data_IF_425188393970
#
_entry.id   IF_425188393970
#
_cell.length_a   1.000
_cell.length_b   1.000
_cell.length_c   1.000
_cell.angle_alpha   90.00
_cell.angle_beta   90.00
_cell.angle_gamma   90.00
#
_symmetry.space_group_name_H-M   'P 1'
#
loop_
_entity.id
_entity.type
_entity.pdbx_description
1 polymer ?
#
# COMPACT_ATOMS: atom_id res chain seq x y z
N UNK A 1 10.97 -36.09 13.74
CA UNK A 1 10.50 -37.44 13.17
C UNK A 1 11.58 -38.14 12.04
N UNK A 2 12.68 -37.33 11.51
CA UNK A 2 13.65 -37.94 10.62
C UNK A 2 14.24 -39.08 11.29
N UNK A 3 15.07 -38.46 12.95
CA UNK A 3 15.74 -39.70 13.09
C UNK A 3 14.97 -41.17 13.88
N UNK A 4 13.71 -41.35 14.16
CA UNK A 4 12.68 -42.30 14.23
C UNK A 4 12.44 -42.82 12.92
N UNK A 5 12.81 -42.59 11.97
CA UNK A 5 12.39 -42.82 10.40
C UNK A 5 13.55 -43.43 9.97
N UNK A 6 14.99 -43.02 10.15
CA UNK A 6 16.54 -43.79 9.81
C UNK A 6 16.55 -44.97 11.22
N UNK A 7 16.27 -44.56 12.26
CA UNK A 7 15.92 -45.73 13.23
C UNK A 7 14.96 -46.87 12.40
N UNK A 8 13.65 -46.84 11.77
CA UNK A 8 12.74 -47.95 11.42
C UNK A 8 13.52 -48.14 9.84
N UNK A 9 14.28 -47.73 9.65
CA UNK A 9 14.41 -48.27 8.14
C UNK A 9 16.05 -49.26 8.83
N UNK A 10 16.73 -48.70 9.89
CA UNK A 10 17.87 -49.61 10.39
C UNK A 10 17.43 -51.17 10.80
N UNK A 11 16.11 -50.98 11.42
CA UNK A 11 15.60 -51.83 12.00
C UNK A 11 14.65 -52.97 11.36
N UNK A 12 14.45 -52.74 9.51
CA UNK A 12 14.18 -52.82 8.84
C UNK A 12 12.17 -53.30 9.41
N UNK A 13 11.88 -52.52 10.04
CA UNK A 13 10.37 -52.49 10.59
C UNK A 13 9.51 -51.83 9.37
N UNK A 14 7.92 -52.64 9.06
CA UNK A 14 6.88 -52.23 8.05
C UNK A 14 6.59 -51.11 8.45
N UNK A 15 6.67 -49.78 7.45
CA UNK A 15 5.57 -48.59 7.56
C UNK A 15 4.35 -48.82 8.38
N UNK A 16 3.89 -47.31 8.68
CA UNK A 16 2.72 -47.45 9.54
C UNK A 16 1.31 -48.04 8.49
N UNK A 17 1.59 -47.67 6.88
CA UNK A 17 1.09 -48.27 5.77
C UNK A 17 1.70 -49.69 5.81
N UNK A 18 0.57 -50.69 5.98
CA UNK A 18 1.19 -51.99 5.68
C UNK A 18 1.73 -52.88 4.64
N UNK A 19 2.13 -52.44 3.57
CA UNK A 19 2.50 -52.98 2.56
C UNK A 19 3.54 -52.50 1.81
N UNK A 20 4.46 -51.54 2.46
CA UNK A 20 5.57 -51.33 1.69
C UNK A 20 6.63 -51.28 2.89
N UNK A 21 6.95 -52.82 2.00
CA UNK A 21 8.85 -53.42 3.19
C UNK A 21 9.84 -52.23 3.00
N UNK A 22 10.11 -51.33 3.84
CA UNK A 22 11.57 -50.57 3.86
C UNK A 22 12.68 -51.24 3.55
N UNK A 23 13.33 -50.69 2.46
CA UNK A 23 14.53 -51.19 2.00
C UNK A 23 15.51 -50.83 3.22
N UNK A 24 16.42 -51.61 3.29
CA UNK A 24 17.35 -51.94 3.96
C UNK A 24 18.32 -51.07 3.57
N UNK A 25 19.34 -50.12 4.46
CA UNK A 25 20.53 -49.20 4.51
C UNK A 25 21.42 -50.49 4.66
N UNK A 26 22.46 -50.86 3.68
CA UNK A 26 23.80 -50.83 3.90
C UNK A 26 24.69 -50.30 4.51
N UNK A 27 24.94 -50.89 5.65
CA UNK A 27 26.09 -50.40 7.21
C UNK A 27 27.27 -49.59 5.84
N UNK A 28 27.73 -48.38 6.55
CA UNK A 28 28.76 -47.63 5.94
C UNK A 28 29.46 -47.77 7.84
N UNK A 29 30.37 -48.37 7.34
CA UNK A 29 31.13 -48.62 8.60
C UNK A 29 32.05 -47.23 8.98
N UNK A 30 31.45 -46.98 10.40
CA UNK A 30 32.08 -45.55 11.21
C UNK A 30 33.64 -45.71 11.60
N UNK A 31 33.71 -44.76 10.66
CA UNK A 31 35.44 -44.49 11.04
C UNK A 31 35.47 -43.65 12.26
N UNK A 32 35.59 -44.16 13.47
CA UNK A 32 35.78 -43.41 14.55
C UNK A 32 36.41 -42.07 14.41
N UNK A 33 35.86 -41.73 15.44
CA UNK A 33 36.44 -39.85 16.02
C UNK A 33 37.83 -40.14 16.54
N UNK A 34 38.66 -39.52 16.08
CA UNK A 34 40.30 -38.63 16.68
C UNK A 34 40.29 -36.77 16.32
N UNK A 35 39.64 -36.71 17.91
CA UNK A 35 40.07 -35.08 17.76
C UNK A 35 41.60 -34.85 17.75
N UNK A 36 42.21 -33.59 17.55
CA UNK A 36 43.21 -33.10 18.37
C UNK A 36 43.81 -31.60 17.30
N UNK A 37 43.34 -30.54 17.78
CA UNK A 37 44.76 -29.22 17.54
C UNK A 37 45.17 -28.76 16.13
N UNK A 38 44.39 -27.73 15.75
CA UNK A 38 45.56 -26.36 16.03
C UNK A 38 46.12 -25.70 14.94
N UNK A 39 45.81 -24.98 14.38
CA UNK A 39 47.27 -23.68 14.02
C UNK A 39 47.67 -23.51 12.29
N UNK A 40 46.97 -22.62 11.40
CA UNK A 40 47.90 -21.67 10.91
C UNK A 40 48.83 -22.14 9.67
N UNK A 41 48.26 -21.67 8.94
CA UNK A 41 48.57 -20.49 7.78
C UNK A 41 48.75 -21.04 6.13
N UNK A 42 48.47 -20.40 5.19
CA UNK A 42 49.05 -20.10 4.27
C UNK A 42 50.34 -20.42 3.84
N UNK A 43 49.89 -20.98 1.96
CA UNK A 43 50.90 -20.05 1.06
C UNK A 43 50.98 -21.41 -0.29
N UNK A 44 50.86 -20.45 -1.96
CA UNK A 44 50.94 -21.35 -2.85
C UNK A 44 52.00 -22.06 -3.06
N UNK A 45 51.85 -23.06 -3.61
CA UNK A 45 52.82 -23.89 -4.41
C UNK A 45 52.41 -24.56 -5.57
N UNK A 46 52.37 -24.67 -6.92
CA UNK A 46 52.16 -25.59 -8.16
C UNK A 46 53.49 -26.42 -8.27
N UNK A 47 53.48 -27.71 -7.99
CA UNK A 47 53.88 -28.75 -9.17
C UNK A 47 53.37 -30.02 -9.42
N UNK A 48 53.74 -30.25 -10.77
CA UNK A 48 52.72 -31.39 -11.70
C UNK A 48 53.11 -32.59 -11.12
N UNK A 49 52.31 -33.61 -11.43
CA UNK A 49 52.44 -34.88 -11.59
C UNK A 49 52.53 -36.00 -10.18
N UNK A 50 51.17 -36.35 -9.72
CA UNK A 50 50.57 -37.46 -9.88
C UNK A 50 49.80 -37.90 -9.85
N UNK A 51 50.04 -38.93 -10.76
CA UNK A 51 48.45 -40.06 -11.66
C UNK A 51 47.96 -40.71 -10.88
N UNK A 52 46.95 -39.44 -10.40
CA UNK A 52 45.59 -40.72 -9.81
C UNK A 52 44.53 -40.76 -10.23
N UNK A 53 44.49 -41.95 -11.23
CA UNK A 53 42.89 -41.83 -11.99
C UNK A 53 41.75 -41.81 -11.22
N UNK A 54 40.96 -41.31 -11.42
CA UNK A 54 39.59 -40.89 -10.17
C UNK A 54 39.33 -42.68 -10.55
N UNK A 55 38.91 -43.37 -10.17
CA UNK A 55 38.08 -44.28 -9.87
C UNK A 55 37.07 -43.68 -9.53
N UNK A 56 36.06 -43.88 -10.71
CA UNK A 56 34.89 -43.66 -10.76
C UNK A 56 34.00 -45.37 -9.93
N UNK A 57 33.57 -44.69 -9.04
CA UNK A 57 32.97 -45.38 -8.29
C UNK A 57 31.60 -45.45 -8.43
N UNK A 58 31.30 -46.21 -9.50
CA UNK A 58 29.97 -47.18 -9.85
C UNK A 58 29.78 -47.58 -8.65
N UNK A 59 28.11 -47.29 -8.76
CA UNK A 59 27.42 -48.43 -7.52
C UNK A 59 25.89 -47.80 -6.89
N UNK A 60 25.56 -46.67 -7.34
CA UNK A 60 24.58 -45.88 -6.76
C UNK A 60 22.78 -46.47 -7.37
N UNK A 61 22.89 -47.55 -7.27
CA UNK A 61 21.55 -48.25 -8.01
C UNK A 61 20.44 -48.03 -7.46
N UNK A 62 19.08 -47.98 -7.80
CA UNK A 62 17.48 -48.66 -7.39
C UNK A 62 17.41 -47.15 -6.22
N UNK A 63 16.55 -46.02 -6.43
CA UNK A 63 15.38 -45.29 -6.77
C UNK A 63 15.58 -43.87 -7.08
N UNK A 64 16.55 -43.80 -7.73
CA UNK A 64 16.82 -42.39 -7.85
C UNK A 64 16.91 -42.19 -9.67
N UNK A 65 16.58 -43.96 -9.73
CA UNK A 65 16.57 -43.76 -11.39
C UNK A 65 15.89 -43.17 -12.54
N UNK A 66 14.80 -43.13 -11.61
CA UNK A 66 14.16 -42.15 -13.32
C UNK A 66 13.47 -40.68 -13.13
N UNK A 67 13.75 -40.17 -11.75
CA UNK A 67 13.51 -38.89 -11.95
C UNK A 67 14.98 -38.02 -12.25
N UNK A 68 16.10 -38.86 -11.69
CA UNK A 68 17.31 -38.26 -11.97
C UNK A 68 17.52 -38.31 -13.66
N UNK A 69 16.79 -39.45 -14.11
CA UNK A 69 17.41 -39.84 -15.65
C UNK A 69 16.55 -38.63 -16.48
N UNK A 70 15.61 -38.20 -15.63
CA UNK A 70 14.59 -37.01 -16.45
C UNK A 70 15.02 -35.84 -16.34
N UNK A 71 15.41 -35.29 -15.15
CA UNK A 71 16.42 -34.34 -14.85
C UNK A 71 17.79 -34.11 -15.71
N UNK A 72 18.29 -35.38 -15.83
CA UNK A 72 19.69 -35.34 -16.87
C UNK A 72 19.23 -35.25 -18.23
N UNK A 73 18.44 -35.59 -18.51
CA UNK A 73 17.71 -35.13 -20.11
C UNK A 73 17.18 -33.83 -20.19
N UNK A 74 16.26 -33.46 -19.41
CA UNK A 74 16.15 -31.82 -18.80
C UNK A 74 17.30 -30.78 -19.11
N UNK A 75 18.16 -30.98 -17.98
CA UNK A 75 19.31 -30.06 -18.13
C UNK A 75 19.93 -30.22 -19.34
N UNK A 76 20.28 -31.73 -20.08
CA UNK A 76 21.10 -31.56 -21.11
C UNK A 76 20.49 -30.82 -21.84
N UNK A 77 19.14 -30.97 -22.25
CA UNK A 77 18.10 -30.09 -23.08
C UNK A 77 18.29 -28.33 -22.70
N UNK A 78 17.98 -28.48 -21.79
CA UNK A 78 18.22 -26.82 -21.39
C UNK A 78 19.62 -26.03 -21.24
N UNK A 79 20.32 -26.84 -21.10
CA UNK A 79 22.31 -26.21 -21.72
C UNK A 79 22.70 -25.98 -23.04
N UNK A 80 21.17 -26.63 -24.12
CA UNK A 80 22.25 -26.37 -25.01
C UNK A 80 22.20 -25.05 -25.72
N UNK A 81 22.75 -24.38 -26.79
CA UNK A 81 23.24 -23.25 -26.57
C UNK A 81 21.99 -22.00 -27.07
N UNK A 82 21.25 -22.97 -28.14
CA UNK A 82 19.90 -22.43 -28.97
C UNK A 82 18.81 -22.24 -27.74
N UNK A 83 18.77 -23.49 -26.98
CA UNK A 83 17.65 -23.95 -25.86
C UNK A 83 17.65 -22.54 -24.77
N UNK A 84 18.95 -22.02 -24.40
CA UNK A 84 19.26 -20.82 -23.76
C UNK A 84 18.57 -19.70 -24.37
N UNK A 85 18.78 -19.54 -25.72
CA UNK A 85 18.13 -18.11 -26.06
C UNK A 85 16.89 -18.30 -26.35
N UNK A 86 16.41 -19.51 -27.09
CA UNK A 86 14.92 -19.25 -26.54
C UNK A 86 14.22 -18.77 -25.20
N UNK A 87 14.80 -19.88 -24.37
CA UNK A 87 13.90 -19.44 -22.69
C UNK A 87 14.33 -17.74 -22.35
N UNK A 88 15.83 -17.07 -23.06
CA UNK A 88 15.79 -15.79 -22.62
C UNK A 88 14.81 -15.16 -22.95
N UNK A 89 14.52 -15.47 -24.69
CA UNK A 89 13.75 -14.72 -25.48
C UNK A 89 12.14 -14.79 -24.59
N UNK A 90 11.85 -16.11 -24.60
CA UNK A 90 10.54 -16.27 -23.73
C UNK A 90 10.18 -15.84 -22.67
N UNK A 91 11.24 -15.45 -21.78
CA UNK A 91 11.11 -14.95 -20.60
C UNK A 91 11.23 -13.59 -20.98
N UNK A 92 11.69 -13.04 -21.08
CA UNK A 92 11.81 -11.40 -22.29
C UNK A 92 10.39 -10.81 -22.43
N UNK A 93 9.38 -11.82 -23.10
CA UNK A 93 8.50 -11.63 -23.86
C UNK A 93 7.32 -11.26 -22.42
N UNK A 94 7.81 -12.63 -21.54
CA UNK A 94 6.76 -12.90 -20.30
C UNK A 94 6.75 -11.56 -19.45
N UNK A 95 8.41 -10.99 -19.49
CA UNK A 95 8.14 -10.05 -18.92
C UNK A 95 7.94 -8.50 -19.30
N UNK A 96 7.86 -8.67 -20.83
CA UNK A 96 7.38 -6.96 -21.23
C UNK A 96 5.67 -7.43 -21.31
N UNK A 97 5.00 -8.61 -21.51
CA UNK A 97 3.56 -8.84 -21.32
C UNK A 97 3.19 -8.56 -19.88
N UNK A 98 3.82 -9.20 -18.92
CA UNK A 98 3.65 -8.77 -17.48
C UNK A 98 3.64 -7.65 -16.98
N UNK A 99 4.72 -6.65 -17.79
CA UNK A 99 4.48 -4.84 -16.95
C UNK A 99 3.40 -4.46 -17.76
N UNK A 100 3.64 -4.52 -19.21
CA UNK A 100 2.18 -3.93 -20.19
C UNK A 100 0.75 -4.44 -19.22
N UNK A 101 0.77 -5.70 -18.57
CA UNK A 101 -0.74 -6.15 -17.96
C UNK A 101 -0.37 -5.33 -16.39
N UNK A 102 0.97 -5.33 -15.85
CA UNK A 102 0.46 -4.55 -14.88
C UNK A 102 0.29 -3.41 -15.05
N UNK A 103 0.53 -2.47 -16.24
CA UNK A 103 0.41 -1.08 -15.96
C UNK A 103 -1.28 -0.91 -16.09
N UNK A 104 -1.73 -1.63 -16.74
CA UNK A 104 -3.32 -2.04 -16.82
C UNK A 104 -3.68 -2.28 -16.32
N UNK A 105 -3.45 -2.91 -14.78
CA UNK A 105 -4.27 -3.39 -13.88
C UNK A 105 -4.77 -2.03 -13.02
N UNK A 106 -6.14 -1.78 -13.24
CA UNK A 106 -7.28 -0.58 -12.87
C UNK A 106 -7.13 -1.24 -11.45
N UNK A 107 -6.94 0.19 -10.37
CA UNK A 107 -6.69 0.02 -9.02
C UNK A 107 -8.46 0.57 -8.48
N UNK A 108 -9.10 -0.64 -8.40
CA UNK A 108 -10.63 -0.36 -8.02
C UNK A 108 -10.73 -1.03 -6.46
N UNK A 109 -11.44 -0.15 -5.77
CA UNK A 109 -11.32 -1.51 -4.77
C UNK A 109 -12.86 -1.49 -4.19
N UNK A 110 -13.26 -2.84 -4.18
CA UNK A 110 -15.08 -3.23 -4.00
C UNK A 110 -14.84 -3.29 -2.48
N UNK A 111 -14.89 -2.84 -1.85
CA UNK A 111 -15.69 -2.53 -0.21
C UNK A 111 -16.63 -3.71 0.25
N UNK A 112 -17.30 -4.50 -0.90
CA UNK A 112 -18.32 -5.45 -0.60
C UNK A 112 -17.31 -7.24 -1.07
N UNK A 113 -16.07 -7.00 -1.23
CA UNK A 113 -15.46 -8.07 -1.11
C UNK A 113 -14.70 -7.78 -0.07
N UNK A 114 -14.71 -7.25 1.18
CA UNK A 114 -14.48 -7.71 2.76
C UNK A 114 -15.49 -8.14 3.49
N UNK A 115 -16.70 -7.82 2.78
CA UNK A 115 -17.61 -8.30 3.32
C UNK A 115 -17.83 -9.76 3.48
N UNK A 116 -18.63 -10.61 4.40
CA UNK A 116 -19.24 -12.08 3.83
C UNK A 116 -20.55 -11.49 2.46
N UNK A 117 -20.86 -12.74 2.07
CA UNK A 117 -21.76 -12.31 1.12
C UNK A 117 -22.65 -12.33 1.35
N UNK A 118 -23.43 -12.75 2.22
CA UNK A 118 -24.70 -12.30 3.31
C UNK A 118 -24.99 -11.14 4.36
N UNK A 119 -23.95 -10.89 3.76
CA UNK A 119 -23.86 -9.48 5.05
C UNK A 119 -24.95 -8.39 5.22
N UNK A 120 -25.53 -8.05 5.92
CA UNK A 120 -26.22 -6.58 5.78
C UNK A 120 -25.58 -5.80 5.80
N UNK A 121 -24.24 -5.05 5.37
CA UNK A 121 -23.89 -4.54 4.86
C UNK A 121 -23.37 -4.10 3.52
N UNK A 122 -23.78 -5.42 3.16
CA UNK A 122 -23.60 -5.62 0.91
C UNK A 122 -25.28 -4.64 0.70
N UNK A 123 -25.76 -5.07 1.10
CA UNK A 123 -27.46 -4.54 0.89
C UNK A 123 -27.36 -2.75 1.73
N UNK A 124 -26.57 -2.80 2.18
CA UNK A 124 -26.37 -1.18 3.04
C UNK A 124 -25.86 -0.54 1.55
N UNK A 125 -24.43 -1.24 1.18
CA UNK A 125 -23.49 -0.65 0.04
C UNK A 125 -24.16 -0.15 -0.86
N UNK A 126 -25.31 -1.22 -1.31
CA UNK A 126 -26.18 -1.10 -2.68
C UNK A 126 -27.24 -0.02 -2.53
N UNK A 127 -27.74 -0.17 -1.51
CA UNK A 127 -29.12 1.39 -1.17
C UNK A 127 -28.13 2.47 -0.92
N UNK A 128 -26.76 2.64 -0.01
CA UNK A 128 -26.16 3.25 -0.40
C UNK A 128 -25.88 4.22 -1.53
N UNK A 129 -24.91 3.36 -2.15
CA UNK A 129 -24.83 3.55 -3.88
C UNK A 129 -25.61 4.57 -4.67
N UNK A 130 -27.40 3.69 -4.22
CA UNK A 130 -28.26 4.12 -5.21
C UNK A 130 -28.91 5.30 -5.12
N UNK A 131 -29.05 5.42 -3.44
CA UNK A 131 -29.79 6.47 -2.87
C UNK A 131 -28.89 7.67 -2.91
N UNK A 132 -27.43 7.77 -2.81
CA UNK A 132 -26.60 8.67 -2.77
C UNK A 132 -26.62 9.38 -3.65
N UNK A 133 -27.24 9.13 -5.57
CA UNK A 133 -27.29 9.53 -6.46
C UNK A 133 -27.48 10.63 -6.21
N UNK A 134 -28.54 11.69 -5.73
CA UNK A 134 -28.46 13.11 -5.36
C UNK A 134 -27.35 13.99 -4.53
N UNK A 135 -26.60 13.03 -3.48
CA UNK A 135 -25.50 13.46 -2.76
C UNK A 135 -24.25 13.00 -2.76
N UNK A 136 -24.00 12.41 -4.32
CA UNK A 136 -22.45 12.02 -4.28
C UNK A 136 -21.55 11.92 -3.22
N UNK A 137 -21.85 11.35 -2.59
CA UNK A 137 -20.66 10.67 -1.35
C UNK A 137 -20.19 12.11 -1.51
N UNK A 138 -20.38 12.96 -0.62
CA UNK A 138 -19.41 14.00 -0.89
C UNK A 138 -18.20 13.85 -0.02
N UNK A 139 -17.32 14.08 -1.57
CA UNK A 139 -15.57 14.43 -0.50
C UNK A 139 -15.35 15.46 0.38
N UNK A 140 -15.48 15.20 1.41
CA UNK A 140 -15.24 16.65 1.93
C UNK A 140 -13.86 16.52 2.58
N UNK A 141 -13.13 17.79 1.80
CA UNK A 141 -12.27 18.39 2.37
C UNK A 141 -11.63 19.31 2.99
N UNK A 142 -11.19 19.36 4.68
CA UNK A 142 -11.19 20.85 5.42
C UNK A 142 -9.96 21.47 5.19
N UNK A 143 -9.85 22.72 4.31
CA UNK A 143 -8.94 23.56 4.36
C UNK A 143 -8.54 23.68 5.55
N UNK A 144 -7.70 23.94 5.83
CA UNK A 144 -7.45 24.85 7.21
C UNK A 144 -6.12 25.99 6.75
N UNK A 145 -6.65 26.85 7.32
CA UNK A 145 -5.73 28.32 7.99
C UNK A 145 -5.06 28.25 9.13
N UNK A 146 -3.79 28.28 9.25
CA UNK A 146 -3.24 27.72 10.22
C UNK A 146 -2.09 28.90 10.29
N UNK A 147 -1.96 29.26 11.99
CA UNK A 147 -1.15 30.29 11.95
C UNK A 147 -0.77 31.67 10.91
N UNK A 148 -1.89 32.36 10.78
CA UNK A 148 -2.23 33.59 10.16
C UNK A 148 -2.64 34.40 11.01
N UNK A 149 -1.89 36.22 11.16
CA UNK A 149 -3.05 36.73 11.85
C UNK A 149 -4.12 37.29 10.75
N UNK A 150 -5.39 37.00 11.04
CA UNK A 150 -6.40 36.93 10.13
C UNK A 150 -6.92 38.81 10.57
N UNK A 151 -6.12 39.16 11.53
CA UNK A 151 -7.03 40.54 11.68
C UNK A 151 -5.98 41.57 10.69
N UNK A 152 -5.06 41.45 9.59
CA UNK A 152 -4.80 41.41 8.60
C UNK A 152 -5.48 41.42 7.31
N UNK A 153 -6.09 42.65 6.64
CA UNK A 153 -6.82 42.59 5.34
C UNK A 153 -6.06 41.57 4.55
N UNK A 154 -4.59 41.63 4.36
CA UNK A 154 -4.16 40.81 2.96
C UNK A 154 -3.84 39.58 3.49
N UNK A 155 -3.92 39.08 4.36
CA UNK A 155 -4.29 37.55 4.98
C UNK A 155 -5.24 36.87 4.61
N UNK A 156 -6.46 37.87 4.57
CA UNK A 156 -7.61 37.27 4.71
C UNK A 156 -7.95 37.40 3.34
N UNK A 157 -7.75 38.61 2.54
CA UNK A 157 -7.42 38.30 0.88
C UNK A 157 -7.07 37.19 0.24
N UNK A 158 -5.51 36.87 0.80
CA UNK A 158 -4.95 35.97 0.62
C UNK A 158 -5.52 34.18 0.91
N UNK A 159 -6.20 34.26 2.15
CA UNK A 159 -7.51 33.23 2.44
C UNK A 159 -8.02 32.75 0.87
N UNK A 160 -9.27 33.97 0.56
CA UNK A 160 -10.11 34.12 -0.26
C UNK A 160 -9.78 33.64 -1.32
N UNK A 161 -8.43 34.29 -2.17
CA UNK A 161 -8.04 33.77 -3.19
C UNK A 161 -7.51 32.53 -3.26
N UNK A 162 -7.11 31.54 -1.89
CA UNK A 162 -6.88 30.40 -1.83
C UNK A 162 -8.03 29.45 -2.17
N UNK A 163 -8.93 29.68 -1.55
CA UNK A 163 -10.27 28.66 -1.97
C UNK A 163 -10.80 28.99 -2.45
N UNK A 164 -11.22 30.28 -3.67
CA UNK A 164 -11.18 30.74 -4.88
C UNK A 164 -10.07 29.34 -5.66
N UNK A 165 -9.07 29.56 -5.98
CA UNK A 165 -8.35 28.70 -6.66
C UNK A 165 -8.43 26.98 -6.51
N UNK A 166 -8.83 26.48 -5.45
CA UNK A 166 -9.15 25.61 -5.19
C UNK A 166 -10.66 25.19 -5.40
N UNK A 167 -11.62 26.32 -5.05
CA UNK A 167 -12.85 25.93 -6.11
C UNK A 167 -12.50 25.78 -7.79
N UNK A 168 -11.91 26.30 -8.24
CA UNK A 168 -11.32 26.22 -9.61
C UNK A 168 -11.11 25.21 -10.64
N UNK A 169 -10.66 23.96 -9.43
CA UNK A 169 -9.75 22.89 -9.79
C UNK A 169 -11.52 21.94 -10.58
N UNK A 170 -11.09 21.13 -11.29
CA UNK A 170 -11.93 20.35 -12.26
C UNK A 170 -12.91 19.28 -11.70
N UNK A 171 -12.44 19.21 -10.34
CA UNK A 171 -13.41 18.09 -9.41
C UNK A 171 -14.58 18.79 -8.63
N UNK A 172 -14.31 20.05 -8.37
CA UNK A 172 -14.83 21.24 -7.62
C UNK A 172 -15.99 22.13 -8.74
N UNK A 173 -17.51 21.88 -8.29
CA UNK A 173 -18.67 22.80 -9.35
C UNK A 173 -19.15 24.02 -8.62
N UNK A 174 -19.09 23.92 -7.00
CA UNK A 174 -19.69 24.75 -5.98
C UNK A 174 -18.66 25.46 -5.25
N UNK A 175 -19.06 26.37 -5.22
CA UNK A 175 -18.47 27.31 -3.94
C UNK A 175 -18.64 26.90 -2.29
N UNK A 176 -18.01 27.02 -1.37
CA UNK A 176 -18.65 25.84 -0.29
C UNK A 176 -20.07 27.07 0.04
N UNK A 177 -21.21 26.17 0.42
CA UNK A 177 -22.35 26.48 0.65
C UNK A 177 -21.78 27.33 2.25
N UNK A 178 -21.04 27.15 2.95
CA UNK A 178 -21.02 27.44 4.08
C UNK A 178 -19.44 28.33 4.21
N UNK A 179 -18.98 29.38 3.90
CA UNK A 179 -17.72 29.90 4.14
C UNK A 179 -17.88 31.34 4.92
N UNK A 180 -17.32 31.18 6.32
CA UNK A 180 -17.69 32.23 7.18
C UNK A 180 -16.85 33.68 7.03
N UNK A 181 -16.13 33.69 5.93
CA UNK A 181 -15.48 34.64 5.84
C UNK A 181 -16.21 36.18 5.03
N UNK A 182 -17.23 35.12 3.75
CA UNK A 182 -17.89 36.13 3.11
C UNK A 182 -19.39 36.51 3.93
N UNK A 183 -19.55 35.48 4.55
CA UNK A 183 -20.67 35.48 5.90
C UNK A 183 -20.16 36.72 6.88
N UNK A 184 -18.94 36.60 6.82
CA UNK A 184 -18.66 37.81 8.43
C UNK A 184 -18.51 38.88 7.40
N UNK A 185 -18.13 39.14 6.24
CA UNK A 185 -18.38 40.52 5.49
C UNK A 185 -20.17 40.84 5.21
N UNK A 186 -20.86 40.14 5.11
CA UNK A 186 -21.51 39.91 5.11
C UNK A 186 -22.78 40.61 6.49
N UNK A 187 -21.71 40.08 7.74
CA UNK A 187 -22.51 40.17 8.76
C UNK A 187 -22.16 42.05 9.18
N UNK A 188 -20.88 42.20 9.00
CA UNK A 188 -20.06 43.68 9.27
C UNK A 188 -21.28 44.89 7.99
N UNK A 189 -21.02 44.13 7.00
CA UNK A 189 -22.34 45.33 6.55
C UNK A 189 -23.18 45.49 6.61
N UNK A 190 -24.23 44.47 7.15
CA UNK A 190 -25.83 44.88 7.52
C UNK A 190 -25.93 45.36 9.06
N UNK A 191 -24.73 45.10 9.82
CA UNK A 191 -24.98 45.59 11.30
C UNK A 191 -25.22 46.95 11.48
N UNK A 192 -23.98 47.55 10.47
CA UNK A 192 -24.12 48.86 10.14
C UNK A 192 -22.84 49.18 10.65
N UNK A 193 -22.37 50.64 10.72
CA UNK A 193 -20.70 51.44 10.54
C UNK A 193 -20.51 50.91 12.02
N UNK A 194 -21.11 50.89 13.13
CA UNK A 194 -20.59 50.66 14.95
C UNK A 194 -19.74 49.54 14.89
N UNK A 195 -20.31 48.32 14.13
CA UNK A 195 -19.41 47.43 14.38
C UNK A 195 -18.33 47.37 13.56
N UNK A 196 -18.32 47.95 12.19
CA UNK A 196 -17.23 48.13 11.02
C UNK A 196 -15.87 49.15 11.55
N UNK A 197 -15.87 49.79 12.77
CA UNK A 197 -15.54 50.65 13.35
C UNK A 197 -14.41 50.10 14.43
N UNK A 198 -15.15 48.93 15.17
CA UNK A 198 -14.41 48.38 15.75
C UNK A 198 -13.40 47.46 15.57
N UNK A 199 -12.36 46.91 16.43
CA UNK A 199 -10.80 46.28 16.03
C UNK A 199 -11.41 44.48 15.67
N UNK A 200 -10.70 44.25 14.69
CA UNK A 200 -11.24 42.74 14.04
C UNK A 200 -11.89 42.01 15.22
N UNK A 201 -11.11 41.51 16.19
CA UNK A 201 -11.32 40.57 16.94
C UNK A 201 -12.85 41.05 18.01
N UNK A 202 -12.74 42.26 18.10
CA UNK A 202 -14.29 42.26 18.70
C UNK A 202 -15.43 42.10 17.98
N UNK A 203 -14.54 42.32 16.69
CA UNK A 203 -16.00 42.03 15.36
C UNK A 203 -16.54 40.25 15.46
N UNK A 204 -15.33 39.76 15.28
CA UNK A 204 -15.38 37.90 15.21
C UNK A 204 -15.63 37.78 16.34
N UNK A 205 -16.33 37.82 17.41
CA UNK A 205 -16.63 37.89 18.83
C UNK A 205 -18.29 38.09 18.86
N UNK A 206 -18.35 39.17 17.96
CA UNK A 206 -19.99 39.50 17.85
C UNK A 206 -20.37 38.92 16.59
N UNK A 207 -19.76 38.71 15.56
CA UNK A 207 -20.15 37.33 14.99
C UNK A 207 -20.37 36.42 15.43
N UNK A 208 -19.56 35.55 16.48
CA UNK A 208 -19.75 34.30 16.52
C UNK A 208 -20.68 34.24 17.97
N UNK A 209 -21.24 35.02 18.70
CA UNK A 209 -21.80 35.19 19.47
C UNK A 209 -23.63 35.31 18.87
N UNK A 210 -23.60 35.80 17.66
CA UNK A 210 -25.06 35.96 16.61
C UNK A 210 -25.47 34.59 15.91
N UNK A 211 -26.77 34.33 16.52
CA UNK A 211 -27.21 33.46 15.74
C UNK A 211 -27.90 33.94 14.04
N UNK A 212 -27.58 33.14 13.11
CA UNK A 212 -26.94 32.32 13.13
C UNK A 212 -25.45 31.33 12.74
N UNK A 213 -24.66 32.43 13.00
CA UNK A 213 -23.59 32.28 12.41
C UNK A 213 -22.69 31.39 13.78
N UNK A 214 -22.88 31.41 15.14
CA UNK A 214 -22.90 31.04 16.05
C UNK A 214 -22.67 29.53 16.08
N UNK A 215 -23.90 28.94 15.71
CA UNK A 215 -24.17 27.28 15.13
C UNK A 215 -23.12 27.03 14.24
N UNK A 216 -23.13 28.06 13.28
CA UNK A 216 -22.50 27.49 11.79
C UNK A 216 -21.20 27.17 12.11
N UNK A 217 -20.20 28.18 12.92
CA UNK A 217 -19.24 29.36 12.44
C UNK A 217 -18.40 28.74 14.12
N UNK A 218 -18.70 28.45 15.36
CA UNK A 218 -18.13 28.52 16.50
C UNK A 218 -17.18 27.43 16.54
N UNK A 219 -17.48 26.39 15.62
CA UNK A 219 -16.16 25.14 15.50
C UNK A 219 -15.74 25.54 14.15
N UNK A 220 -15.70 26.49 13.92
CA UNK A 220 -14.80 26.32 12.75
C UNK A 220 -13.61 27.54 13.00
N UNK A 221 -13.78 28.35 13.69
CA UNK A 221 -12.84 29.27 13.99
C UNK A 221 -12.55 29.25 15.02
N UNK A 222 -11.14 28.95 15.11
CA UNK A 222 -10.47 28.29 16.38
C UNK A 222 -9.81 30.20 17.05
N UNK A 223 -9.73 30.19 18.52
CA UNK A 223 -9.30 31.44 18.82
C UNK A 223 -8.30 30.93 20.17
N UNK A 224 -7.29 31.85 20.11
CA UNK A 224 -6.68 31.65 21.68
C UNK A 224 -7.31 32.51 22.78
N UNK A 225 -6.71 32.16 23.87
CA UNK A 225 -7.09 33.18 25.21
C UNK A 225 -6.99 34.45 24.83
N UNK A 226 -6.10 35.17 24.30
CA UNK A 226 -6.18 36.31 23.95
C UNK A 226 -7.82 36.98 23.10
N UNK A 227 -7.84 35.89 22.19
CA UNK A 227 -9.06 36.77 21.08
C UNK A 227 -8.61 36.18 20.29
N UNK A 228 -7.70 36.02 19.66
CA UNK A 228 -6.83 36.14 18.18
C UNK A 228 -7.63 35.13 17.94
N UNK A 229 -7.56 34.96 16.80
CA UNK A 229 -7.66 33.37 15.21
C UNK A 229 -6.53 33.00 14.97
N UNK A 230 -6.46 32.03 15.73
CA UNK A 230 -5.21 30.76 15.38
C UNK A 230 -5.59 29.73 14.51
N UNK A 231 -6.63 29.15 14.16
CA UNK A 231 -6.81 28.44 12.89
C UNK A 231 -8.68 28.53 12.45
N UNK A 232 -8.46 28.64 11.13
CA UNK A 232 -9.98 28.21 10.49
C UNK A 232 -9.80 27.18 9.68
N UNK A 233 -11.20 27.06 9.44
CA UNK A 233 -11.01 25.99 8.72
C UNK A 233 -12.90 25.87 7.66
N UNK A 234 -12.41 25.43 6.68
CA UNK A 234 -13.76 25.64 5.91
C UNK A 234 -14.08 24.42 5.07
N UNK A 235 -15.15 23.83 4.74
CA UNK A 235 -15.52 22.46 4.35
C UNK A 235 -15.59 22.63 2.61
N UNK A 236 -14.61 21.78 2.07
CA UNK A 236 -14.86 22.12 0.18
C UNK A 236 -15.49 20.31 -0.10
N UNK A 237 -16.18 20.66 -0.86
CA UNK A 237 -17.18 19.58 -1.45
C UNK A 237 -16.80 19.34 -2.69
N UNK A 238 -16.10 17.77 -3.21
CA UNK A 238 -15.53 17.47 -3.93
C UNK A 238 -16.60 16.72 -4.84
N UNK A 239 -18.04 16.96 -5.41
CA UNK A 239 -18.96 17.09 -6.39
C UNK A 239 -18.64 16.00 -7.64
N UNK A 240 -17.28 16.40 -8.25
CA UNK A 240 -17.09 15.56 -9.10
C UNK A 240 -16.47 14.06 -9.58
N UNK A 241 -16.26 13.92 -7.87
CA UNK A 241 -15.33 12.68 -7.53
C UNK A 241 -15.99 11.62 -7.56
N UNK A 242 -16.10 10.58 -8.44
CA UNK A 242 -17.09 9.28 -8.45
C UNK A 242 -16.00 8.31 -7.53
N UNK A 243 -16.10 7.51 -5.91
CA UNK A 243 -16.18 6.96 -5.53
C UNK A 243 -15.63 5.55 -5.80
N UNK A 244 -15.79 5.03 -6.95
CA UNK A 244 -16.30 3.79 -7.85
C UNK A 244 -14.76 3.92 -8.51
N UNK A 245 -14.48 5.12 -8.60
CA UNK A 245 -13.38 5.64 -9.89
C UNK A 245 -12.13 6.18 -9.04
N UNK A 246 -11.02 5.62 -9.02
CA UNK A 246 -9.68 5.62 -8.22
C UNK A 246 -8.77 6.68 -8.75
N UNK A 247 -9.23 6.58 -10.07
CA UNK A 247 -8.46 7.49 -11.30
C UNK A 247 -8.58 8.79 -10.73
N UNK A 248 -10.20 9.36 -10.86
CA UNK A 248 -10.41 10.47 -10.68
C UNK A 248 -10.49 11.37 -8.95
N UNK A 249 -10.11 10.10 -8.23
CA UNK A 249 -9.81 10.39 -6.84
C UNK A 249 -8.40 10.99 -6.40
N UNK A 250 -7.56 10.21 -7.48
CA UNK A 250 -5.77 10.10 -7.30
C UNK A 250 -5.80 11.46 -7.93
N UNK A 251 -6.52 11.58 -9.26
CA UNK A 251 -6.07 13.22 -9.88
C UNK A 251 -6.84 14.21 -9.28
N UNK A 252 -7.81 14.20 -7.79
CA UNK A 252 -8.47 15.39 -7.11
C UNK A 252 -7.25 15.41 -6.31
N UNK A 253 -6.49 14.55 -5.35
CA UNK A 253 -5.44 14.43 -4.82
C UNK A 253 -4.45 15.31 -5.04
N UNK A 254 -3.53 14.58 -6.40
CA UNK A 254 -2.91 15.76 -7.19
C UNK A 254 -2.98 17.05 -7.29
N UNK A 255 -4.21 17.53 -8.01
CA UNK A 255 -4.27 18.88 -8.43
C UNK A 255 -4.40 19.72 -6.71
N UNK A 256 -4.71 18.93 -5.52
CA UNK A 256 -4.31 19.77 -4.57
C UNK A 256 -3.03 19.92 -3.71
N UNK A 257 -2.35 19.73 -4.74
CA UNK A 257 -0.62 19.84 -4.21
C UNK A 257 -0.30 20.89 -4.65
#
# INVERSE_FOLDING_TARGET
>A
VLVLDQWRIKYNQYDIFCCCKASRPRNISEETSNEVNGQDNIAYGVNPDTDNSPEIGEGENSKLDFTSRLMAKYVSFILRPMAKVCVLVFFAILLVLGALSASRLEESFDFKLLTPKDSYVDAYLDAAEIYSVDDPTVYGAWLYSRDLDLSAEENRTAMDNYVKDMVDIEYITFFPAHYWHDDFKFFVNRTGDEIKNMPFNDQITMFLETEPFKTLYSDQIVRDDAGNVIQTRTLITFDQVVQGNVQTQIGALLDQQ
#
